data_IF_021106805323
#
_entry.id   IF_021106805323
#
_cell.length_a   1.000
_cell.length_b   1.000
_cell.length_c   1.000
_cell.angle_alpha   90.00
_cell.angle_beta   90.00
_cell.angle_gamma   90.00
#
_symmetry.space_group_name_H-M   'P 1'
#
loop_
_entity.id
_entity.type
_entity.pdbx_description
1 polymer ?
#
# COMPACT_ATOMS: atom_id res chain seq x y z
N UNK A 1 -6.11 -5.84 28.66
CA UNK A 1 -5.63 -5.29 26.87
C UNK A 1 -6.83 -4.25 27.26
N UNK A 2 -8.41 -4.48 27.45
CA UNK A 2 -9.59 -3.24 26.94
C UNK A 2 -9.44 -2.13 28.24
N UNK A 3 -9.35 -3.01 29.50
CA UNK A 3 -9.04 -2.04 30.35
C UNK A 3 -8.25 -1.36 30.72
N UNK A 4 -6.62 -1.63 29.86
CA UNK A 4 -5.55 -0.57 30.33
C UNK A 4 -5.97 0.20 29.10
N UNK A 5 -6.39 0.31 27.72
CA UNK A 5 -7.04 0.92 26.76
C UNK A 5 -8.07 2.17 27.37
N UNK A 6 -8.93 1.64 28.47
CA UNK A 6 -10.51 2.44 28.73
C UNK A 6 -9.26 3.51 30.02
N UNK A 7 -8.34 2.92 30.81
CA UNK A 7 -7.76 3.41 31.89
C UNK A 7 -6.36 4.63 31.36
N UNK A 8 -6.39 4.36 30.02
CA UNK A 8 -4.95 5.20 29.46
C UNK A 8 -5.73 6.43 27.87
N UNK A 9 -7.20 6.05 28.03
CA UNK A 9 -7.66 6.34 26.77
C UNK A 9 -7.60 7.79 26.17
N UNK A 10 -7.18 8.60 27.24
CA UNK A 10 -6.99 10.12 26.97
C UNK A 10 -5.79 10.31 26.57
N UNK A 11 -4.72 9.56 27.15
CA UNK A 11 -3.26 9.71 27.57
C UNK A 11 -2.87 8.91 26.07
N UNK A 12 -3.35 7.69 25.15
CA UNK A 12 -3.30 7.69 24.07
C UNK A 12 -3.42 8.55 23.31
N UNK A 13 -4.87 9.18 23.01
CA UNK A 13 -5.29 10.27 21.75
C UNK A 13 -4.13 11.55 22.22
N UNK A 14 -3.85 12.37 23.24
CA UNK A 14 -3.08 12.61 23.28
C UNK A 14 -1.79 13.03 22.38
N UNK A 15 -0.89 11.43 23.01
CA UNK A 15 0.48 10.87 22.24
C UNK A 15 0.21 10.74 20.71
N UNK A 16 -1.14 10.17 20.34
CA UNK A 16 -1.00 10.07 18.84
C UNK A 16 -1.36 11.86 18.50
N UNK A 17 -1.51 12.57 18.64
CA UNK A 17 -1.91 13.81 18.37
C UNK A 17 -1.00 14.46 18.51
N UNK A 18 0.41 14.46 19.21
CA UNK A 18 2.12 14.53 18.92
C UNK A 18 2.40 14.90 17.65
N UNK A 19 1.65 13.19 17.28
CA UNK A 19 2.48 12.60 16.11
C UNK A 19 1.46 12.85 14.83
N UNK A 20 0.65 13.27 14.61
CA UNK A 20 -0.58 14.06 13.79
C UNK A 20 -0.35 15.86 13.30
N UNK A 21 0.29 16.15 14.82
CA UNK A 21 0.51 17.90 14.59
C UNK A 21 1.71 18.05 13.55
N UNK A 22 2.31 17.20 13.61
CA UNK A 22 3.89 17.17 12.70
C UNK A 22 3.45 16.78 11.75
N UNK A 23 3.93 17.82 10.83
CA UNK A 23 3.46 17.62 9.15
C UNK A 23 4.24 16.93 8.42
N UNK A 24 5.06 15.53 8.37
CA UNK A 24 5.91 15.24 8.00
C UNK A 24 5.80 14.76 6.43
N UNK A 25 5.51 15.81 5.61
CA UNK A 25 4.82 15.39 4.48
C UNK A 25 6.30 14.94 3.43
N UNK A 26 6.72 14.15 3.11
CA UNK A 26 7.47 13.67 2.43
C UNK A 26 8.09 13.74 1.09
N UNK A 27 7.08 14.21 0.31
CA UNK A 27 7.46 14.54 -1.44
C UNK A 27 7.23 16.24 -1.14
N UNK A 28 7.69 16.98 0.03
CA UNK A 28 7.90 18.26 0.11
C UNK A 28 9.36 18.75 0.96
N UNK A 29 10.00 19.54 -0.01
CA UNK A 29 11.31 19.47 1.05
C UNK A 29 11.15 20.36 2.01
N UNK A 30 10.31 21.49 1.93
CA UNK A 30 9.88 22.10 3.20
C UNK A 30 10.16 21.78 4.37
N UNK A 31 9.35 20.56 4.48
CA UNK A 31 9.26 19.75 5.21
C UNK A 31 10.18 18.44 5.92
N UNK A 32 11.44 19.00 5.42
CA UNK A 32 12.51 17.97 5.83
C UNK A 32 12.78 18.04 7.32
N UNK A 33 12.71 19.07 7.97
CA UNK A 33 12.99 19.31 9.41
C UNK A 33 11.87 18.68 10.68
N UNK A 34 10.77 18.83 9.87
CA UNK A 34 9.40 18.13 10.34
C UNK A 34 9.69 16.23 10.43
N UNK A 35 10.05 15.86 9.16
CA UNK A 35 10.68 14.32 8.89
C UNK A 35 11.16 14.08 10.22
N UNK A 36 12.44 14.68 10.41
CA UNK A 36 13.49 14.36 11.47
C UNK A 36 12.55 14.26 12.39
N UNK A 37 12.03 15.75 13.05
CA UNK A 37 10.94 15.88 14.25
C UNK A 37 9.88 14.53 14.48
N UNK A 38 9.72 14.52 13.46
CA UNK A 38 8.82 13.19 13.59
C UNK A 38 9.02 11.77 14.03
N UNK A 39 10.47 11.30 13.17
CA UNK A 39 11.16 10.20 13.44
C UNK A 39 11.69 10.10 14.99
N UNK A 40 12.38 11.58 15.68
CA UNK A 40 12.50 11.32 17.27
C UNK A 40 11.82 11.36 17.70
N UNK A 41 10.58 11.75 17.86
CA UNK A 41 9.39 11.47 18.59
C UNK A 41 8.66 10.45 18.52
N UNK A 42 8.98 9.29 17.74
CA UNK A 42 9.00 8.15 17.71
C UNK A 42 9.73 6.96 18.19
N UNK A 43 11.01 7.73 18.39
CA UNK A 43 12.19 6.92 18.84
C UNK A 43 12.00 7.20 20.42
N UNK A 44 11.56 8.20 20.84
CA UNK A 44 11.30 8.69 21.99
C UNK A 44 9.98 7.88 22.96
N UNK A 45 9.06 7.60 21.40
CA UNK A 45 7.58 6.78 22.05
C UNK A 45 8.11 5.30 22.27
N UNK A 46 8.70 5.05 21.75
CA UNK A 46 9.32 3.43 21.40
C UNK A 46 10.13 3.65 22.94
N UNK A 47 10.98 4.01 23.06
CA UNK A 47 11.51 3.95 24.60
C UNK A 47 10.57 4.24 25.71
N UNK A 48 9.65 5.07 25.82
CA UNK A 48 8.20 5.11 26.45
C UNK A 48 7.66 4.25 26.59
N UNK A 49 7.49 3.56 25.91
CA UNK A 49 7.03 1.77 25.64
C UNK A 49 7.70 0.70 26.45
N UNK A 50 8.95 0.89 26.42
CA UNK A 50 9.77 0.01 26.97
C UNK A 50 10.51 -0.61 26.08
N UNK A 51 10.91 -0.01 24.84
CA UNK A 51 12.30 -0.22 24.03
C UNK A 51 13.51 -1.00 25.10
N UNK A 52 14.55 -1.17 24.40
CA UNK A 52 15.25 -1.61 25.06
C UNK A 52 16.64 -0.57 24.45
N UNK A 53 16.63 -0.14 22.98
CA UNK A 53 16.98 0.70 22.08
C UNK A 53 15.73 1.34 21.57
N UNK A 54 15.95 2.53 20.84
CA UNK A 54 15.44 3.24 19.78
C UNK A 54 16.18 4.34 19.12
N UNK A 55 16.19 4.83 18.22
CA UNK A 55 16.62 5.39 17.17
C UNK A 55 16.68 6.05 16.17
N UNK A 56 16.64 7.30 15.78
CA UNK A 56 16.72 7.57 14.44
C UNK A 56 18.18 7.11 13.24
N UNK A 57 17.97 6.59 12.21
CA UNK A 57 18.62 5.79 11.55
C UNK A 57 18.60 6.84 10.18
N UNK A 58 20.14 7.15 9.59
CA UNK A 58 20.28 7.83 8.42
C UNK A 58 19.90 6.99 7.00
N UNK A 59 19.18 6.99 6.02
CA UNK A 59 19.29 6.91 4.68
C UNK A 59 19.58 7.48 3.66
N UNK A 60 19.71 7.07 2.86
CA UNK A 60 19.97 8.37 1.13
C UNK A 60 19.16 9.08 1.22
N UNK A 61 17.74 9.30 1.74
CA UNK A 61 16.49 10.28 1.79
C UNK A 61 16.29 10.70 2.76
N UNK A 62 14.82 10.30 3.58
CA UNK A 62 14.31 10.67 5.06
C UNK A 62 14.73 9.63 5.75
N UNK A 63 14.95 9.90 7.10
CA UNK A 63 15.72 8.63 8.18
C UNK A 63 14.62 7.87 8.48
N UNK A 64 15.27 6.35 8.84
CA UNK A 64 14.06 5.29 9.39
C UNK A 64 14.49 5.19 10.94
N UNK A 65 13.00 4.84 11.49
CA UNK A 65 13.26 4.85 13.13
C UNK A 65 13.40 3.62 13.18
N UNK A 66 14.36 2.95 14.08
CA UNK A 66 14.83 1.64 14.38
C UNK A 66 14.71 1.68 16.32
N UNK A 67 13.90 0.58 16.31
CA UNK A 67 13.86 0.21 18.40
C UNK A 67 13.75 -1.33 18.12
N UNK A 68 14.19 -2.16 19.63
CA UNK A 68 14.20 -3.07 19.32
C UNK A 68 14.12 -3.74 21.43
N UNK A 69 13.28 -4.38 21.28
CA UNK A 69 13.58 -5.20 22.82
C UNK A 69 13.54 -6.74 22.82
N UNK A 70 14.64 -7.24 22.96
CA UNK A 70 15.27 -8.62 22.93
C UNK A 70 14.83 -9.26 24.51
N UNK A 71 13.74 -10.13 24.71
CA UNK A 71 13.33 -10.48 25.95
C UNK A 71 14.59 -12.06 26.13
N UNK A 72 14.59 -12.82 24.98
CA UNK A 72 15.22 -13.76 24.79
C UNK A 72 16.14 -13.91 23.52
N UNK A 73 17.52 -14.28 22.87
CA UNK A 73 17.88 -14.76 21.77
C UNK A 73 17.52 -16.14 20.94
N UNK A 74 16.64 -16.50 21.85
CA UNK A 74 16.08 -17.75 21.37
C UNK A 74 14.65 -17.82 20.84
N UNK A 75 13.78 -16.64 21.31
CA UNK A 75 12.49 -16.32 21.62
C UNK A 75 12.38 -16.09 19.42
N UNK A 76 10.82 -16.04 19.60
CA UNK A 76 10.37 -15.70 18.08
C UNK A 76 10.81 -14.14 18.07
N UNK A 77 11.03 -13.38 17.04
CA UNK A 77 10.97 -12.20 16.61
C UNK A 77 10.50 -12.13 15.69
N UNK A 78 9.37 -10.71 16.23
CA UNK A 78 8.27 -9.75 14.92
C UNK A 78 9.37 -8.65 14.99
N UNK A 79 8.78 -8.27 13.54
CA UNK A 79 9.39 -6.71 13.12
C UNK A 79 8.29 -6.33 12.66
N UNK A 80 7.98 -4.94 13.21
CA UNK A 80 7.00 -4.22 13.17
C UNK A 80 7.51 -3.10 11.88
N UNK A 81 6.75 -3.08 11.02
CA UNK A 81 6.62 -2.47 10.29
C UNK A 81 5.57 -1.41 9.81
N UNK A 82 5.66 -0.16 9.48
CA UNK A 82 4.74 1.24 9.22
C UNK A 82 5.44 2.43 9.01
N UNK A 83 4.94 3.30 8.53
CA UNK A 83 5.89 4.89 8.13
C UNK A 83 4.71 5.71 8.93
N UNK A 84 5.37 7.11 9.06
CA UNK A 84 5.34 8.43 9.44
C UNK A 84 5.28 9.36 8.68
N UNK A 85 6.06 8.89 7.12
CA UNK A 85 5.20 10.17 6.66
C UNK A 85 3.69 9.97 6.12
N UNK A 86 3.79 11.24 5.13
CA UNK A 86 1.67 11.73 4.86
C UNK A 86 2.00 12.24 3.65
N UNK A 87 0.98 11.77 2.82
CA UNK A 87 0.47 12.68 1.58
C UNK A 87 0.29 14.35 1.90
N UNK A 88 0.39 14.94 1.13
CA UNK A 88 0.53 16.15 0.61
C UNK A 88 -1.49 16.85 0.97
N UNK A 89 -1.29 17.50 1.92
CA UNK A 89 -2.95 17.86 1.89
C UNK A 89 -3.49 18.82 1.00
N UNK A 90 -2.83 19.28 -0.08
CA UNK A 90 -3.58 19.70 -0.64
C UNK A 90 -4.77 18.86 -1.59
N UNK A 91 -6.02 19.49 -1.85
CA UNK A 91 -6.14 21.29 -2.08
C UNK A 91 -6.87 21.50 -0.63
N UNK A 92 -6.50 22.93 -0.06
CA UNK A 92 -6.73 22.83 1.82
C UNK A 92 -7.98 23.15 1.43
N UNK A 93 -8.62 23.89 0.72
CA UNK A 93 -10.35 24.98 0.87
C UNK A 93 -11.12 23.64 1.07
N UNK A 94 -11.05 22.27 0.98
CA UNK A 94 -11.50 20.90 1.13
C UNK A 94 -11.38 20.74 2.48
N UNK A 95 -10.66 20.97 3.26
CA UNK A 95 -10.66 20.38 4.04
C UNK A 95 -11.65 21.28 5.44
N UNK A 96 -12.64 20.21 6.52
CA UNK A 96 -13.33 21.23 7.28
C UNK A 96 -12.76 21.99 8.04
N UNK A 97 -11.15 21.26 8.54
CA UNK A 97 -10.41 21.59 9.96
C UNK A 97 -9.23 21.58 9.54
N UNK A 98 -8.33 22.17 10.10
CA UNK A 98 -6.91 22.00 9.45
C UNK A 98 -6.08 20.69 9.97
N UNK A 99 -5.71 20.41 8.69
CA UNK A 99 -5.35 18.60 8.26
C UNK A 99 -4.26 18.52 9.55
N UNK A 100 -3.56 19.09 10.31
CA UNK A 100 -2.67 19.00 11.33
C UNK A 100 -3.00 19.46 12.77
N UNK A 101 -4.37 19.85 12.62
CA UNK A 101 -4.85 20.12 14.35
C UNK A 101 -5.78 19.24 13.84
N UNK A 102 -5.42 17.61 14.90
CA UNK A 102 -6.51 16.57 15.11
C UNK A 102 -7.20 16.88 15.95
N UNK A 103 -8.69 16.01 15.67
CA UNK A 103 -9.70 16.36 16.44
C UNK A 103 -10.75 15.27 16.67
N UNK A 104 -11.65 15.03 17.91
CA UNK A 104 -12.43 13.48 17.51
C UNK A 104 -13.69 14.24 17.85
N UNK A 105 -14.40 13.66 16.31
CA UNK A 105 -15.85 14.35 16.67
C UNK A 105 -15.83 13.25 15.48
N UNK A 106 -17.72 12.65 15.75
CA UNK A 106 -18.75 11.75 15.54
C UNK A 106 -17.70 10.41 15.61
N UNK A 107 -17.31 9.97 16.72
CA UNK A 107 -16.63 8.66 17.07
C UNK A 107 -15.54 8.12 16.11
N UNK A 108 -15.00 9.62 15.42
CA UNK A 108 -13.75 9.30 14.64
C UNK A 108 -12.19 10.14 15.15
N UNK A 109 -10.79 9.73 14.82
CA UNK A 109 -10.07 11.03 15.17
C UNK A 109 -9.79 11.40 13.58
N UNK A 110 -9.40 12.51 13.61
CA UNK A 110 -9.70 13.62 12.30
C UNK A 110 -7.96 14.36 11.90
N UNK A 111 -7.87 13.89 11.00
CA UNK A 111 -6.47 14.79 10.72
C UNK A 111 -5.58 14.17 9.60
N UNK A 112 -4.96 14.85 8.76
CA UNK A 112 -3.44 13.76 7.99
C UNK A 112 -2.82 12.81 8.98
N UNK A 113 -2.95 11.27 8.14
CA UNK A 113 -1.84 10.44 9.10
C UNK A 113 -3.07 9.58 9.80
N UNK A 114 -3.79 9.81 10.17
CA UNK A 114 -4.54 9.22 11.35
C UNK A 114 -5.13 7.65 11.28
N UNK A 115 -5.39 7.61 9.44
CA UNK A 115 -5.19 6.53 9.26
C UNK A 115 -4.00 6.12 8.48
N UNK A 116 -3.64 6.68 7.76
CA UNK A 116 -2.23 6.51 6.80
C UNK A 116 -0.97 6.77 7.04
N UNK A 117 -0.09 6.54 7.74
CA UNK A 117 -0.26 5.31 9.01
C UNK A 117 0.10 5.59 10.29
N UNK A 118 0.20 7.04 10.46
CA UNK A 118 0.96 6.98 11.76
C UNK A 118 -0.65 6.75 13.08
N UNK A 119 -1.79 6.55 13.05
CA UNK A 119 -2.67 6.03 13.73
C UNK A 119 -2.28 4.78 13.72
N UNK A 120 -1.92 4.00 12.59
CA UNK A 120 -1.91 2.34 12.62
C UNK A 120 -0.67 1.94 13.37
N UNK A 121 -0.14 2.63 12.51
CA UNK A 121 1.27 1.83 13.62
C UNK A 121 1.63 2.61 14.72
N UNK A 122 0.78 3.49 15.44
CA UNK A 122 0.84 3.67 16.75
C UNK A 122 0.19 2.60 17.52
N UNK A 123 -0.80 2.13 16.77
CA UNK A 123 -1.51 0.78 17.92
C UNK A 123 -0.43 -0.03 18.17
N UNK A 124 0.77 -0.67 17.11
CA UNK A 124 1.91 -1.50 17.46
C UNK A 124 2.31 -0.73 18.88
N UNK A 125 2.75 0.28 18.82
CA UNK A 125 3.90 1.05 20.30
C UNK A 125 2.52 1.10 21.25
N UNK A 126 1.38 1.23 21.52
CA UNK A 126 0.72 0.83 22.33
C UNK A 126 -0.16 -0.25 22.79
N UNK A 127 0.27 -1.16 21.74
CA UNK A 127 0.02 -2.69 22.10
C UNK A 127 1.17 -3.58 22.74
N UNK A 128 2.46 -2.75 22.37
CA UNK A 128 4.14 -3.31 22.64
C UNK A 128 3.88 -2.60 23.94
N UNK A 129 3.95 -1.58 24.37
CA UNK A 129 3.77 -1.30 25.74
C UNK A 129 2.75 -1.69 26.94
N UNK A 130 1.23 -2.28 26.56
CA UNK A 130 0.50 -3.07 27.47
C UNK A 130 1.40 -4.40 27.29
N UNK A 131 1.98 -4.81 27.02
CA UNK A 131 2.94 -6.26 26.74
C UNK A 131 3.60 -6.24 28.13
N UNK A 132 4.83 -5.25 27.69
CA UNK A 132 6.24 -4.95 27.93
C UNK A 132 5.37 -4.83 29.87
N UNK A 133 4.40 -3.78 30.07
CA UNK A 133 4.21 -3.16 31.47
C UNK A 133 3.45 -4.25 32.04
N UNK A 134 2.59 -5.40 31.68
CA UNK A 134 2.14 -6.55 32.30
C UNK A 134 2.19 -7.57 32.43
N UNK A 135 3.79 -7.25 31.63
CA UNK A 135 4.89 -8.85 31.56
C UNK A 135 4.58 -10.07 31.11
N UNK A 136 3.47 -9.21 30.20
CA UNK A 136 3.00 -10.42 29.40
C UNK A 136 3.71 -10.84 27.76
N UNK A 137 4.73 -10.14 27.35
CA UNK A 137 5.70 -9.87 26.17
C UNK A 137 6.17 -11.09 26.45
N UNK A 138 6.14 -11.98 25.26
CA UNK A 138 6.96 -13.32 24.93
C UNK A 138 7.62 -12.95 23.77
N UNK A 139 7.80 -11.89 23.33
CA UNK A 139 8.40 -12.33 22.05
C UNK A 139 9.80 -11.13 21.70
N UNK A 140 10.46 -11.42 21.01
CA UNK A 140 11.48 -10.24 20.59
C UNK A 140 10.76 -9.36 19.76
N UNK A 141 10.61 -8.20 19.95
CA UNK A 141 9.79 -7.01 19.29
C UNK A 141 11.11 -5.87 18.60
N UNK A 142 10.91 -6.01 16.96
CA UNK A 142 11.39 -4.95 16.14
C UNK A 142 10.66 -3.96 15.72
N UNK A 143 11.13 -2.70 16.07
CA UNK A 143 10.21 -1.77 14.87
C UNK A 143 11.17 -0.81 13.95
N UNK A 144 10.34 -0.98 12.56
CA UNK A 144 11.33 -0.20 11.41
C UNK A 144 10.08 0.58 11.04
N UNK A 145 10.25 1.98 11.25
CA UNK A 145 9.38 3.08 10.63
C UNK A 145 9.89 3.46 9.77
N UNK A 146 9.72 3.97 8.44
CA UNK A 146 9.78 5.09 7.36
C UNK A 146 9.17 5.89 7.18
N UNK A 147 10.26 7.10 6.76
CA UNK A 147 9.51 8.30 5.95
C UNK A 147 9.44 8.21 4.53
N UNK A 148 9.41 7.54 3.82
CA UNK A 148 9.38 7.82 2.47
C UNK A 148 8.23 6.48 1.57
N UNK A 149 7.30 5.70 2.58
CA UNK A 149 6.06 5.12 1.86
C UNK A 149 5.87 5.67 0.49
N UNK A 150 5.17 7.28 1.20
CA UNK A 150 4.02 7.49 0.23
C UNK A 150 4.63 8.82 -1.21
N UNK A 151 5.99 8.13 -1.34
CA UNK A 151 7.15 8.45 -2.06
C UNK A 151 8.13 7.08 -2.87
N UNK A 152 7.40 5.75 -2.39
CA UNK A 152 7.72 4.89 -3.03
C UNK A 152 9.20 4.68 -2.36
N UNK A 153 9.58 4.67 -1.54
CA UNK A 153 10.11 3.88 -0.92
C UNK A 153 11.86 4.22 -0.96
N UNK A 154 12.36 5.22 -1.57
CA UNK A 154 13.44 4.65 -2.62
C UNK A 154 14.45 4.76 -1.86
N UNK A 155 14.89 4.91 -0.71
CA UNK A 155 16.30 4.58 0.02
C UNK A 155 16.07 3.36 0.99
N UNK A 156 14.81 2.67 1.14
CA UNK A 156 14.29 1.71 2.05
C UNK A 156 15.41 0.53 1.83
N UNK A 157 15.13 0.25 0.51
CA UNK A 157 15.68 -1.10 -0.36
C UNK A 157 16.89 -1.51 0.35
N UNK A 158 17.86 -0.37 0.00
CA UNK A 158 19.24 -0.08 -0.15
C UNK A 158 19.33 -0.28 1.68
N UNK A 159 19.11 0.18 2.60
CA UNK A 159 19.17 0.31 4.23
C UNK A 159 18.90 -1.12 4.43
N UNK A 160 17.19 -1.56 4.29
CA UNK A 160 17.26 -3.19 4.95
C UNK A 160 18.21 -3.67 4.00
N UNK A 161 18.95 -3.91 3.04
CA UNK A 161 19.86 -4.56 2.76
C UNK A 161 21.01 -4.42 3.06
N UNK A 162 22.02 -3.31 3.56
CA UNK A 162 22.94 -3.48 4.40
C UNK A 162 22.57 -3.52 5.97
N UNK A 163 21.54 -4.00 6.41
CA UNK A 163 21.28 -4.13 7.91
C UNK A 163 20.60 -5.16 8.37
N UNK A 164 20.60 -6.49 7.02
CA UNK A 164 19.45 -7.75 7.04
C UNK A 164 20.33 -8.39 8.50
N UNK A 165 21.00 -8.67 8.86
CA UNK A 165 21.09 -8.84 10.52
C UNK A 165 20.27 -8.15 11.18
N UNK A 166 20.41 -6.79 11.46
CA UNK A 166 19.56 -5.82 12.20
C UNK A 166 18.24 -6.64 12.15
N UNK A 167 17.56 -7.21 11.14
CA UNK A 167 16.34 -7.10 10.65
C UNK A 167 15.84 -8.34 11.03
N UNK A 168 16.88 -9.31 11.15
CA UNK A 168 16.48 -10.66 10.90
C UNK A 168 15.61 -11.03 12.05
N UNK A 169 13.72 -11.72 11.74
CA UNK A 169 12.93 -11.56 12.32
C UNK A 169 12.10 -12.96 11.97
N UNK A 170 11.22 -13.57 12.67
CA UNK A 170 10.32 -14.63 11.89
C UNK A 170 9.12 -14.39 11.26
N UNK A 171 9.10 -13.00 11.63
CA UNK A 171 7.73 -12.25 10.47
C UNK A 171 7.56 -10.83 10.60
N UNK A 172 6.97 -10.74 9.67
CA UNK A 172 7.32 -9.01 9.52
C UNK A 172 5.40 -8.63 9.87
N UNK A 173 5.13 -7.82 10.68
CA UNK A 173 4.18 -7.36 11.06
C UNK A 173 3.00 -5.89 10.77
N UNK A 174 2.18 -5.58 9.92
CA UNK A 174 2.11 -4.29 9.00
C UNK A 174 0.74 -4.02 9.70
N UNK A 175 0.61 -3.10 9.70
CA UNK A 175 -1.18 -2.25 9.64
C UNK A 175 -1.17 -1.26 8.79
N UNK A 176 -0.61 -1.26 7.68
CA UNK A 176 -0.88 -0.21 6.76
C UNK A 176 -1.93 -0.59 5.29
N UNK A 177 -3.24 -1.07 6.34
CA UNK A 177 -4.36 -1.73 5.04
C UNK A 177 -5.45 -1.09 5.80
N UNK A 178 -6.56 -1.55 4.34
CA UNK A 178 -8.17 -1.64 5.09
C UNK A 178 -8.65 -2.80 5.80
N UNK A 179 -9.73 -3.02 6.18
CA UNK A 179 -10.83 -3.86 6.94
C UNK A 179 -11.29 -3.60 5.50
N UNK A 180 -12.50 -5.04 4.92
CA UNK A 180 -13.69 -4.38 4.25
C UNK A 180 -14.93 -3.84 4.98
N UNK A 181 -14.88 -3.96 6.00
CA UNK A 181 -15.59 -3.32 7.07
C UNK A 181 -15.46 -3.14 8.17
N UNK A 182 -16.33 -1.96 8.99
CA UNK A 182 -16.58 -2.52 10.43
C UNK A 182 -17.45 -3.43 11.24
N UNK A 183 -18.14 -4.25 10.36
CA UNK A 183 -18.66 -5.60 10.78
C UNK A 183 -18.40 -6.50 9.93
N UNK A 184 -17.40 -6.88 9.27
CA UNK A 184 -16.88 -7.93 8.66
C UNK A 184 -15.29 -7.23 8.76
N UNK A 185 -14.63 -8.10 9.51
CA UNK A 185 -13.31 -8.27 9.82
C UNK A 185 -12.61 -9.05 8.44
N UNK A 186 -11.51 -8.22 8.19
CA UNK A 186 -10.69 -8.98 7.29
C UNK A 186 -9.18 -9.01 7.66
N UNK A 187 -7.89 -10.21 6.76
CA UNK A 187 -7.05 -10.06 6.89
C UNK A 187 -6.50 -9.97 5.49
N UNK A 188 -5.90 -8.86 5.14
CA UNK A 188 -5.29 -9.00 3.66
C UNK A 188 -3.87 -10.20 4.07
N UNK A 189 -3.99 -11.01 2.89
CA UNK A 189 -3.20 -12.23 2.35
C UNK A 189 -2.45 -11.66 1.35
N UNK A 190 -2.16 -10.75 0.96
CA UNK A 190 -1.25 -10.15 -0.12
C UNK A 190 -2.39 -9.45 -1.41
N UNK A 191 -1.11 -8.59 -1.82
CA UNK A 191 -1.60 -6.93 -2.09
C UNK A 191 -0.75 -7.28 -4.27
N UNK A 192 -1.53 -6.27 -4.79
CA UNK A 192 -0.88 -6.16 -6.00
C UNK A 192 0.35 -5.46 -6.14
N UNK A 193 1.07 -5.98 -7.32
CA UNK A 193 2.44 -5.17 -7.80
C UNK A 193 2.07 -4.54 -8.98
N UNK A 194 3.03 -3.51 -9.59
CA UNK A 194 2.75 -2.23 -9.93
C UNK A 194 3.77 -2.25 -11.13
N UNK A 195 3.70 -1.76 -12.07
CA UNK A 195 4.34 -1.23 -13.29
C UNK A 195 4.25 -0.17 -13.77
N UNK A 196 4.60 1.11 -13.74
CA UNK A 196 4.23 2.29 -13.99
C UNK A 196 4.95 2.86 -15.28
N UNK A 197 4.80 3.18 -16.54
CA UNK A 197 5.77 3.71 -17.25
C UNK A 197 4.75 5.05 -18.27
N UNK A 198 5.78 5.37 -19.33
CA UNK A 198 5.20 6.31 -19.65
C UNK A 198 5.53 6.40 -21.09
N UNK A 199 4.53 6.28 -22.22
CA UNK A 199 4.85 6.19 -23.77
C UNK A 199 4.63 7.21 -24.79
N UNK A 200 5.92 7.69 -25.54
CA UNK A 200 5.60 8.92 -26.23
C UNK A 200 5.48 8.11 -27.88
N UNK A 201 5.03 8.35 -28.59
CA UNK A 201 4.64 8.53 -29.81
C UNK A 201 5.12 9.88 -30.82
N UNK A 202 6.37 9.60 -31.77
CA UNK A 202 6.53 10.71 -32.79
C UNK A 202 6.49 10.54 -33.56
N UNK A 203 5.91 11.80 -34.46
CA UNK A 203 5.66 11.87 -36.14
C UNK A 203 6.31 12.38 -36.84
N UNK A 204 5.79 13.90 -37.17
CA UNK A 204 6.84 14.41 -38.11
C UNK A 204 7.67 15.50 -36.75
N UNK A 205 8.78 15.89 -37.66
CA UNK A 205 9.41 16.87 -36.71
C UNK A 205 8.93 18.47 -36.66
N UNK A 206 7.80 18.52 -35.98
CA UNK A 206 7.12 19.93 -35.97
C UNK A 206 5.55 19.54 -36.02
N UNK A 207 5.17 20.34 -35.31
CA UNK A 207 3.23 20.72 -35.32
C UNK A 207 3.12 20.93 -37.06
N UNK A 208 2.07 20.34 -37.80
CA UNK A 208 1.77 20.65 -39.23
C UNK A 208 0.28 21.44 -39.34
N UNK A 209 0.12 21.66 -40.35
CA UNK A 209 -0.99 22.33 -40.55
C UNK A 209 -1.99 21.22 -41.29
N UNK A 210 -3.45 20.49 -40.32
CA UNK A 210 -4.01 19.73 -40.60
C UNK A 210 -4.68 19.96 -42.18
N UNK A 211 -4.83 20.89 -42.63
CA UNK A 211 -5.55 20.84 -44.12
C UNK A 211 -4.37 20.63 -45.06
N UNK A 212 -3.19 21.18 -44.82
CA UNK A 212 -2.38 20.73 -45.75
C UNK A 212 -1.31 19.60 -45.89
N UNK A 213 -1.58 18.88 -44.34
CA UNK A 213 -0.58 17.38 -43.99
C UNK A 213 -1.66 16.72 -43.76
N UNK A 214 -3.30 16.69 -43.47
CA UNK A 214 -4.10 15.92 -42.94
C UNK A 214 -4.41 14.67 -44.14
N UNK A 215 -4.74 13.71 -43.88
CA UNK A 215 -4.33 12.29 -44.83
C UNK A 215 -3.39 11.73 -45.13
N UNK A 216 -2.37 12.77 -45.20
CA UNK A 216 -0.75 12.05 -45.98
C UNK A 216 -0.04 11.63 -44.97
N UNK A 217 0.20 12.87 -43.49
CA UNK A 217 1.10 12.59 -42.33
C UNK A 217 -0.15 11.73 -41.56
N UNK A 218 1.22 10.94 -40.44
CA UNK A 218 0.32 10.45 -39.47
C UNK A 218 0.33 11.49 -38.46
N UNK A 219 -0.84 11.33 -38.27
CA UNK A 219 -1.14 12.03 -36.37
C UNK A 219 -0.25 11.33 -35.63
N UNK A 220 0.21 11.46 -34.23
CA UNK A 220 0.76 10.49 -33.24
C UNK A 220 -0.47 10.22 -32.19
N UNK A 221 -1.38 11.05 -31.95
CA UNK A 221 -2.63 11.06 -31.57
C UNK A 221 -3.43 9.68 -31.56
N UNK A 222 -3.63 9.84 -33.08
CA UNK A 222 -4.18 8.63 -33.44
C UNK A 222 -4.01 7.15 -33.36
N UNK A 223 -2.26 7.07 -33.65
CA UNK A 223 -1.87 6.29 -33.73
C UNK A 223 -1.56 5.51 -32.15
N UNK A 224 -1.28 6.56 -31.13
CA UNK A 224 -0.99 5.92 -29.81
C UNK A 224 -2.92 5.98 -29.14
N UNK A 225 -3.55 6.09 -29.40
CA UNK A 225 -5.12 5.71 -29.45
C UNK A 225 -5.36 4.14 -29.74
N UNK A 226 -4.77 4.24 -31.42
CA UNK A 226 -5.13 3.21 -31.64
C UNK A 226 -4.10 1.71 -31.19
N UNK A 227 -2.62 2.25 -30.82
CA UNK A 227 -1.95 1.11 -29.84
C UNK A 227 -2.64 1.04 -28.96
N UNK A 228 -3.07 2.01 -28.20
CA UNK A 228 -4.09 2.15 -26.70
C UNK A 228 -4.97 0.77 -26.56
N UNK A 229 -5.96 0.95 -27.65
CA UNK A 229 -6.71 -0.14 -28.29
C UNK A 229 -6.55 -1.05 -28.27
N UNK A 230 -5.72 -1.89 -29.34
CA UNK A 230 -5.29 -2.63 -29.00
C UNK A 230 -4.20 -3.79 -27.67
N UNK A 231 -4.45 -3.10 -27.00
CA UNK A 231 -3.67 -3.70 -25.47
C UNK A 231 -4.60 -4.13 -25.05
N UNK A 232 -5.86 -3.96 -24.82
CA UNK A 232 -7.09 -4.99 -24.03
C UNK A 232 -7.66 -5.55 -25.62
N UNK A 233 -8.12 -6.92 -25.51
CA UNK A 233 -8.70 -7.43 -26.28
C UNK A 233 -10.55 -7.39 -25.94
N UNK A 234 -11.30 -7.90 -26.63
CA UNK A 234 -12.80 -7.98 -26.32
C UNK A 234 -13.48 -8.71 -25.03
N UNK A 235 -12.48 -9.26 -24.28
CA UNK A 235 -12.95 -9.94 -23.24
C UNK A 235 -12.17 -9.58 -22.01
N UNK A 236 -11.87 -8.34 -22.37
CA UNK A 236 -11.06 -6.95 -21.20
C UNK A 236 -9.26 -7.95 -20.85
N UNK A 237 -8.65 -8.81 -21.60
CA UNK A 237 -7.41 -9.43 -21.11
C UNK A 237 -6.42 -8.44 -21.91
N UNK A 238 -5.19 -8.39 -21.46
CA UNK A 238 -4.35 -7.72 -22.00
C UNK A 238 -3.72 -8.30 -23.28
N UNK A 239 -3.20 -7.55 -24.17
CA UNK A 239 -2.85 -8.71 -25.31
C UNK A 239 -1.17 -8.33 -25.58
N UNK A 240 -0.50 -7.91 -24.26
CA UNK A 240 0.82 -8.20 -24.60
C UNK A 240 1.49 -9.73 -24.10
N UNK A 241 2.00 -10.11 -25.09
CA UNK A 241 2.30 -11.22 -25.26
C UNK A 241 3.07 -11.74 -23.80
N UNK A 242 3.19 -12.86 -23.10
CA UNK A 242 3.70 -13.18 -22.05
C UNK A 242 3.15 -12.71 -20.95
N UNK A 243 2.24 -11.33 -20.48
CA UNK A 243 1.58 -11.08 -19.99
C UNK A 243 1.35 -11.85 -19.02
N UNK A 244 0.23 -13.26 -19.07
CA UNK A 244 -0.02 -14.10 -18.09
C UNK A 244 0.56 -15.19 -17.85
N UNK A 245 1.79 -15.06 -18.56
CA UNK A 245 2.79 -16.69 -18.63
C UNK A 245 2.94 -17.18 -16.79
N UNK A 246 2.79 -16.28 -16.37
CA UNK A 246 3.35 -16.33 -14.37
C UNK A 246 2.34 -16.16 -13.43
N UNK A 247 0.80 -15.56 -13.98
CA UNK A 247 -0.29 -15.80 -13.66
C UNK A 247 -1.28 -16.85 -13.05
N UNK A 248 -0.92 -16.98 -11.90
CA UNK A 248 -1.40 -18.16 -11.10
C UNK A 248 -2.91 -18.04 -10.91
N UNK A 249 -3.61 -19.44 -11.79
CA UNK A 249 -5.07 -19.72 -11.85
C UNK A 249 -5.62 -19.78 -9.79
N UNK A 250 -6.35 -19.58 -9.55
CA UNK A 250 -6.64 -19.84 -8.05
C UNK A 250 -7.30 -20.77 -8.00
N UNK A 251 -7.24 -21.94 -6.92
CA UNK A 251 -8.22 -23.20 -7.02
C UNK A 251 -9.38 -22.84 -6.87
N UNK A 252 -10.46 -23.72 -7.14
CA UNK A 252 -11.94 -23.54 -7.01
C UNK A 252 -12.41 -23.10 -5.17
N UNK A 253 -11.40 -23.44 -4.65
CA UNK A 253 -11.42 -23.85 -3.17
C UNK A 253 -11.51 -22.44 -2.44
N UNK A 254 -10.13 -21.68 -3.05
CA UNK A 254 -9.76 -20.64 -2.44
C UNK A 254 -10.21 -19.33 -3.14
N UNK A 255 -10.61 -19.57 -4.49
CA UNK A 255 -11.82 -18.66 -4.92
C UNK A 255 -13.06 -18.70 -4.09
N UNK A 256 -13.53 -19.66 -3.72
CA UNK A 256 -14.86 -19.74 -2.41
C UNK A 256 -14.46 -19.02 -1.60
N UNK A 257 -13.27 -18.93 -1.01
CA UNK A 257 -12.75 -18.61 0.22
C UNK A 257 -12.72 -16.82 0.25
N UNK A 258 -12.10 -16.35 -0.90
CA UNK A 258 -12.13 -14.79 -1.07
C UNK A 258 -13.50 -14.40 -1.20
N UNK A 259 -14.75 -14.70 -1.90
CA UNK A 259 -15.84 -15.05 -2.27
C UNK A 259 -16.30 -14.81 -1.10
N UNK A 260 -16.53 -15.16 0.31
CA UNK A 260 -16.84 -14.78 1.81
C UNK A 260 -17.10 -13.36 1.78
N UNK A 261 -16.34 -12.80 1.29
CA UNK A 261 -16.15 -11.12 1.06
C UNK A 261 -17.43 -10.76 1.00
N UNK A 262 -17.93 -9.97 1.50
CA UNK A 262 -19.77 -9.19 1.34
C UNK A 262 -19.57 -8.52 0.32
N UNK A 263 -20.06 -8.76 -1.08
CA UNK A 263 -20.32 -7.54 -2.28
C UNK A 263 -21.78 -7.44 -2.38
N UNK A 264 -22.04 -6.33 -2.67
CA UNK A 264 -23.11 -6.01 -3.59
C UNK A 264 -23.15 -5.15 -4.98
N UNK A 265 -23.31 -5.60 -5.59
CA UNK A 265 -23.18 -4.91 -6.90
C UNK A 265 -24.02 -3.81 -7.06
N UNK A 266 -25.24 -4.04 -6.24
CA UNK A 266 -25.82 -2.38 -6.81
C UNK A 266 -25.22 -1.23 -5.98
N UNK A 267 -24.98 -1.54 -4.37
CA UNK A 267 -24.56 -0.51 -3.80
C UNK A 267 -22.65 0.25 -4.46
N UNK A 268 -22.72 -1.13 -4.90
CA UNK A 268 -20.92 -0.55 -5.77
C UNK A 268 -21.40 0.48 -6.90
N UNK A 269 -22.48 0.07 -7.60
CA UNK A 269 -22.62 0.52 -8.72
C UNK A 269 -23.69 2.06 -8.42
N UNK A 270 -24.42 2.48 -7.29
CA UNK A 270 -24.62 3.02 -7.09
C UNK A 270 -23.56 4.12 -6.08
N UNK A 271 -22.98 3.63 -5.10
CA UNK A 271 -21.56 4.95 -5.07
C UNK A 271 -20.75 5.15 -5.60
N UNK A 272 -20.22 4.43 -6.80
CA UNK A 272 -19.39 4.82 -8.14
C UNK A 272 -20.04 5.80 -9.05
N UNK A 273 -21.53 5.40 -8.95
CA UNK A 273 -22.50 6.44 -10.03
C UNK A 273 -22.29 6.04 -11.58
N UNK A 274 -22.17 4.57 -11.49
CA UNK A 274 -21.69 4.02 -12.86
C UNK A 274 -22.79 2.92 -13.33
N UNK A 275 -23.08 2.58 -14.39
CA UNK A 275 -24.43 2.12 -14.87
C UNK A 275 -23.68 0.18 -15.01
N UNK A 276 -22.77 0.20 -15.48
CA UNK A 276 -21.91 -1.42 -15.83
C UNK A 276 -20.16 -1.40 -15.47
N UNK A 277 -19.95 -2.39 -14.76
CA UNK A 277 -18.38 -2.83 -14.62
C UNK A 277 -18.04 -3.45 -15.84
N UNK A 278 -16.93 -3.26 -15.96
CA UNK A 278 -15.85 -3.41 -17.17
C UNK A 278 -14.95 -4.27 -16.60
N UNK A 279 -14.27 -5.24 -16.98
CA UNK A 279 -12.65 -6.08 -16.88
C UNK A 279 -13.35 -7.22 -16.99
N UNK A 280 -12.11 -7.84 -16.89
CA UNK A 280 -11.46 -9.52 -17.38
C UNK A 280 -13.23 -10.60 -17.35
N UNK A 281 -13.09 -11.07 -18.35
CA UNK A 281 -14.42 -12.07 -18.49
C UNK A 281 -14.18 -13.23 -17.81
N UNK A 282 -14.86 -13.82 -16.71
CA UNK A 282 -15.17 -15.14 -16.14
C UNK A 282 -14.68 -14.62 -14.90
N UNK A 283 -14.16 -14.17 -14.49
CA UNK A 283 -13.96 -13.43 -13.44
C UNK A 283 -14.86 -11.98 -12.60
N UNK A 284 -15.05 -12.19 -11.27
CA UNK A 284 -16.07 -11.42 -10.69
C UNK A 284 -15.24 -10.19 -10.42
N UNK A 285 -15.81 -8.70 -9.83
CA UNK A 285 -15.58 -7.50 -10.12
C UNK A 285 -14.40 -7.34 -8.50
N UNK A 286 -14.98 -8.59 -7.95
CA UNK A 286 -13.67 -8.49 -6.29
C UNK A 286 -12.53 -9.40 -6.93
N UNK A 287 -12.37 -10.36 -7.74
CA UNK A 287 -11.78 -11.05 -8.20
C UNK A 287 -11.00 -10.24 -9.15
N UNK A 288 -11.30 -9.05 -10.09
CA UNK A 288 -10.23 -8.63 -11.10
C UNK A 288 -9.91 -7.45 -10.14
N UNK A 289 -10.27 -6.69 -9.38
CA UNK A 289 -9.31 -6.06 -8.33
C UNK A 289 -8.04 -6.81 -7.59
N UNK A 290 -8.62 -8.01 -7.10
CA UNK A 290 -7.68 -8.68 -6.16
C UNK A 290 -6.57 -9.71 -6.73
N UNK A 291 -7.39 -10.12 -7.81
CA UNK A 291 -6.12 -11.41 -8.01
C UNK A 291 -5.91 -11.58 -9.60
N UNK A 292 -6.51 -10.77 -10.41
CA UNK A 292 -6.16 -10.11 -11.59
C UNK A 292 -5.68 -9.04 -12.23
N UNK A 293 -4.76 -9.12 -13.11
CA UNK A 293 -3.95 -8.01 -13.37
C UNK A 293 -4.77 -7.72 -14.21
N UNK A 294 -4.32 -6.00 -13.86
CA UNK A 294 -4.87 -5.05 -15.57
C UNK A 294 -4.01 -4.29 -15.91
N UNK A 295 -4.25 -3.72 -17.11
CA UNK A 295 -3.39 -2.62 -17.86
C UNK A 295 -4.70 -0.91 -17.75
N UNK A 296 -4.53 -0.13 -17.05
CA UNK A 296 -5.15 0.96 -17.28
C UNK A 296 -4.51 1.80 -17.97
N UNK A 297 -4.59 3.50 -18.57
CA UNK A 297 -4.57 4.45 -19.22
C UNK A 297 -5.03 5.43 -17.85
N UNK A 298 -3.50 6.02 -17.38
CA UNK A 298 -4.00 7.30 -15.99
C UNK A 298 -3.91 8.41 -16.86
N UNK A 299 -3.33 9.03 -18.28
CA UNK A 299 -3.21 9.98 -18.63
C UNK A 299 -2.75 10.10 -19.79
N UNK A 300 -3.31 10.75 -20.78
CA UNK A 300 -3.24 10.91 -22.30
C UNK A 300 -3.48 12.91 -22.62
N UNK A 301 -2.37 12.81 -23.45
CA UNK A 301 -2.26 14.08 -24.06
C UNK A 301 -1.42 14.43 -24.96
N UNK A 302 -1.51 15.33 -25.94
CA UNK A 302 -1.01 15.96 -27.25
C UNK A 302 -2.00 16.82 -27.82
N UNK A 303 -1.16 17.49 -29.02
CA UNK A 303 -2.08 18.34 -29.93
C UNK A 303 -1.97 20.21 -29.19
N UNK A 304 -3.87 20.84 -29.30
CA UNK A 304 -3.87 21.87 -29.16
C UNK A 304 -4.63 21.29 -27.72
N UNK A 305 -4.70 21.91 -26.57
CA UNK A 305 -5.64 22.23 -25.77
C UNK A 305 -6.36 22.93 -25.30
N UNK A 306 -5.68 24.48 -26.11
CA UNK A 306 -5.83 25.64 -25.15
C UNK A 306 -7.60 26.27 -25.65
N UNK A 307 -8.22 27.10 -25.57
CA UNK A 307 -9.34 27.62 -25.87
C UNK A 307 -9.39 28.04 -27.59
N UNK A 308 -10.40 27.70 -28.03
CA UNK A 308 -10.66 28.12 -29.73
C UNK A 308 -9.82 26.96 -30.38
N UNK A 309 -10.23 27.24 -31.63
CA UNK A 309 -9.85 26.09 -32.42
C UNK A 309 -8.00 26.16 -33.05
N UNK A 310 -7.60 25.45 -33.37
CA UNK A 310 -6.14 24.97 -34.09
C UNK A 310 -6.03 23.63 -34.94
N UNK A 311 -6.50 24.14 -36.04
CA UNK A 311 -6.10 22.98 -36.84
C UNK A 311 -4.53 22.05 -37.47
N UNK A 312 -4.50 21.36 -36.26
CA UNK A 312 -3.11 21.20 -36.11
C UNK A 312 -2.83 19.42 -36.07
N UNK A 313 -1.71 18.97 -36.86
CA UNK A 313 -1.15 17.87 -36.94
C UNK A 313 -0.16 17.97 -35.78
N UNK A 314 -0.58 17.01 -34.38
CA UNK A 314 0.72 17.51 -33.49
C UNK A 314 2.35 16.62 -34.27
N UNK A 315 3.15 17.30 -33.33
CA UNK A 315 4.93 16.06 -33.57
C UNK A 315 4.68 15.20 -32.68
N UNK A 316 4.17 15.18 -31.59
CA UNK A 316 3.77 14.12 -30.62
C UNK A 316 2.92 13.74 -29.70
N UNK A 317 2.53 12.79 -29.10
CA UNK A 317 1.55 12.07 -28.43
C UNK A 317 1.68 12.01 -27.13
N UNK A 318 1.60 11.54 -26.05
CA UNK A 318 1.78 11.18 -24.77
C UNK A 318 0.57 9.86 -24.33
N UNK A 319 1.00 9.17 -23.24
CA UNK A 319 0.46 8.53 -22.45
C UNK A 319 1.06 7.63 -21.29
N UNK A 320 0.75 7.92 -20.09
CA UNK A 320 0.94 7.07 -18.58
C UNK A 320 0.09 6.23 -18.67
N UNK A 321 0.68 5.03 -18.12
CA UNK A 321 0.16 3.48 -18.16
C UNK A 321 0.16 3.11 -17.05
N UNK A 322 -0.80 2.69 -16.13
CA UNK A 322 -0.28 1.42 -15.28
C UNK A 322 -0.73 0.05 -15.15
N UNK A 323 0.09 -0.67 -15.01
CA UNK A 323 -0.32 -2.13 -14.91
C UNK A 323 -0.24 -2.81 -13.75
N UNK A 324 -1.53 -3.31 -12.94
CA UNK A 324 -1.80 -3.81 -12.04
C UNK A 324 -1.17 -5.14 -12.09
N UNK A 325 0.29 -5.43 -11.35
CA UNK A 325 0.56 -7.01 -11.17
C UNK A 325 -0.13 -8.30 -10.39
N UNK A 326 -0.09 -9.39 -10.50
CA UNK A 326 -0.42 -10.19 -9.48
C UNK A 326 0.47 -10.86 -9.03
N UNK A 327 0.96 -11.71 -7.89
CA UNK A 327 1.76 -12.16 -7.61
C UNK A 327 2.83 -13.45 -8.42
N UNK A 328 3.84 -13.67 -8.56
CA UNK A 328 4.82 -14.17 -9.51
C UNK A 328 5.00 -13.46 -10.98
N UNK A 329 4.27 -12.36 -11.26
CA UNK A 329 4.59 -11.60 -12.03
C UNK A 329 5.91 -10.13 -11.54
N UNK A 330 6.90 -10.45 -12.20
CA UNK A 330 8.18 -9.23 -11.78
C UNK A 330 7.61 -7.99 -12.83
N UNK A 331 7.69 -6.70 -11.81
CA UNK A 331 7.27 -5.65 -12.62
C UNK A 331 8.30 -5.20 -13.69
N UNK A 332 9.70 -5.26 -13.13
CA UNK A 332 10.59 -4.98 -14.52
C UNK A 332 10.07 -6.18 -15.29
N UNK A 333 10.07 -7.10 -15.61
CA UNK A 333 9.62 -8.30 -16.72
C UNK A 333 8.38 -7.91 -17.50
N UNK A 334 7.26 -7.67 -16.49
CA UNK A 334 6.53 -6.99 -17.38
C UNK A 334 6.36 -5.47 -18.54
N UNK A 335 7.37 -4.73 -17.25
CA UNK A 335 7.70 -3.62 -18.39
C UNK A 335 8.63 -3.92 -19.76
N UNK A 336 9.59 -4.86 -19.29
CA UNK A 336 9.76 -4.97 -20.66
C UNK A 336 9.54 -5.82 -21.75
N UNK A 337 8.36 -6.85 -21.48
CA UNK A 337 7.49 -7.41 -22.03
C UNK A 337 6.09 -6.06 -22.80
N UNK A 338 5.99 -5.22 -21.76
CA UNK A 338 5.15 -3.94 -22.83
C UNK A 338 6.08 -3.38 -23.47
N UNK A 339 7.21 -2.69 -23.16
CA UNK A 339 7.80 -2.49 -24.05
C UNK A 339 8.42 -2.90 -25.59
N UNK A 340 8.58 -4.25 -25.38
CA UNK A 340 8.76 -5.26 -26.32
C UNK A 340 7.62 -5.36 -27.63
N UNK A 341 6.59 -5.23 -26.99
CA UNK A 341 5.04 -5.23 -27.47
C UNK A 341 4.71 -3.84 -28.26
N UNK A 342 4.87 -2.55 -27.81
CA UNK A 342 4.69 -1.78 -27.62
C UNK A 342 5.27 -0.85 -29.00
N UNK A 343 6.84 -1.45 -28.81
CA UNK A 343 7.59 -1.09 -30.02
C UNK A 343 7.34 -1.43 -31.26
N UNK A 344 6.85 -2.76 -31.14
CA UNK A 344 6.61 -3.70 -32.14
C UNK A 344 5.39 -3.44 -32.99
N UNK A 345 4.15 -3.41 -32.09
CA UNK A 345 2.64 -2.99 -32.96
C UNK A 345 2.82 -1.47 -33.33
N UNK A 346 4.03 -0.68 -33.24
CA UNK A 346 4.22 0.62 -33.93
C UNK A 346 4.03 0.81 -35.70
N UNK A 347 3.79 1.55 -35.83
CA UNK A 347 3.48 1.76 -37.30
C UNK A 347 4.82 2.16 -37.79
N UNK A 348 5.10 1.87 -38.55
CA UNK A 348 6.64 2.03 -39.63
C UNK A 348 6.79 3.93 -39.93
N UNK A 349 5.93 4.58 -39.91
CA UNK A 349 5.92 5.89 -40.05
C UNK A 349 5.93 6.70 -39.08
N UNK A 350 5.76 6.11 -37.49
CA UNK A 350 6.50 6.93 -36.24
C UNK A 350 7.33 6.27 -35.57
N UNK A 351 8.06 6.79 -34.53
CA UNK A 351 8.86 6.48 -33.37
C UNK A 351 8.11 6.20 -32.14
N UNK A 352 8.35 5.31 -31.23
CA UNK A 352 7.92 5.06 -30.14
C UNK A 352 8.98 5.10 -29.61
N UNK A 353 8.72 5.96 -27.95
CA UNK A 353 9.58 5.65 -26.75
C UNK A 353 8.79 5.41 -24.97
N UNK A 354 9.51 4.28 -24.83
CA UNK A 354 8.59 4.14 -23.55
C UNK A 354 9.71 3.90 -22.19
N UNK A 355 9.10 5.11 -21.47
CA UNK A 355 10.14 5.03 -20.22
C UNK A 355 9.06 4.35 -19.10
N UNK A 356 10.16 4.04 -18.23
CA UNK A 356 9.86 3.19 -16.93
C UNK A 356 9.79 4.36 -16.48
N UNK A 357 9.13 4.11 -15.05
CA UNK A 357 8.69 4.96 -14.13
C UNK A 357 8.98 3.98 -12.61
N UNK A 358 7.74 3.79 -12.34
CA UNK A 358 7.64 2.84 -11.16
C UNK A 358 7.35 1.93 -11.08
N UNK A 359 8.06 1.04 -10.28
CA UNK A 359 7.83 -0.43 -10.38
C UNK A 359 7.71 -1.45 -8.76
N UNK A 360 7.10 -2.28 -8.49
CA UNK A 360 6.84 -2.88 -7.26
C UNK A 360 6.55 -4.08 -7.80
N UNK A 361 6.93 -5.72 -7.20
CA UNK A 361 6.01 -6.80 -6.98
C UNK A 361 5.00 -6.97 -5.95
N UNK A 362 4.06 -7.64 -6.43
CA UNK A 362 3.12 -8.20 -5.63
C UNK A 362 3.85 -9.52 -4.53
N UNK A 363 3.02 -9.23 -3.56
CA UNK A 363 3.17 -10.51 -2.99
C UNK A 363 1.89 -11.38 -2.15
N UNK A 364 1.75 -12.49 -1.46
CA UNK A 364 0.87 -13.13 -1.04
C UNK A 364 1.62 -13.90 0.06
N UNK A 365 0.97 -13.92 1.63
CA UNK A 365 0.93 -14.90 1.91
C UNK A 365 0.37 -16.32 2.40
N UNK A 366 0.91 -17.38 2.89
CA UNK A 366 -0.18 -18.88 2.98
C UNK A 366 -1.55 -18.20 4.17
N UNK A 367 -2.27 -18.52 3.60
CA UNK A 367 -3.42 -18.43 4.52
C UNK A 367 -3.61 -19.64 5.85
N UNK A 368 -2.82 -20.83 5.59
CA UNK A 368 -2.58 -21.45 6.95
C UNK A 368 -1.05 -21.20 7.46
N UNK A 369 -0.48 -20.45 7.45
CA UNK A 369 0.55 -20.02 8.17
C UNK A 369 0.31 -20.11 9.66
N UNK A 370 1.21 -19.71 10.57
CA UNK A 370 0.86 -19.89 11.83
C UNK A 370 0.89 -18.93 12.32
N UNK A 371 1.36 -17.94 11.67
CA UNK A 371 0.92 -16.22 12.19
C UNK A 371 -0.30 -15.79 11.56
N UNK A 372 -0.95 -15.96 10.23
CA UNK A 372 -2.46 -15.92 10.10
C UNK A 372 -3.15 -16.55 10.87
N UNK A 373 -3.14 -18.20 11.36
CA UNK A 373 -4.19 -18.40 12.33
C UNK A 373 -4.03 -17.96 13.67
N UNK A 374 -3.07 -17.32 13.96
CA UNK A 374 -3.05 -15.93 15.48
C UNK A 374 -3.57 -14.98 14.99
N UNK A 375 -3.40 -14.45 13.92
CA UNK A 375 -4.06 -12.92 13.74
C UNK A 375 -5.74 -13.53 13.44
N UNK A 376 -6.24 -14.50 13.01
CA UNK A 376 -7.38 -14.91 12.80
C UNK A 376 -8.09 -15.32 14.03
N UNK A 377 -7.38 -15.55 14.94
CA UNK A 377 -7.86 -15.94 16.32
C UNK A 377 -7.93 -14.57 17.33
N UNK A 378 -6.77 -13.70 16.77
CA UNK A 378 -7.01 -12.28 17.98
C UNK A 378 -7.71 -11.56 17.20
N UNK A 379 -8.04 -11.60 15.68
CA UNK A 379 -9.22 -10.64 15.44
C UNK A 379 -10.55 -11.01 16.03
N UNK A 380 -10.71 -12.40 15.73
CA UNK A 380 -11.91 -13.36 15.68
C UNK A 380 -12.19 -12.92 17.32
N UNK A 381 -11.42 -12.62 18.17
CA UNK A 381 -11.95 -12.89 19.07
C UNK A 381 -12.30 -11.18 20.06
N UNK A 382 -11.75 -10.46 19.26
CA UNK A 382 -12.29 -9.23 19.45
C UNK A 382 -13.60 -8.35 18.63
N UNK A 383 -13.88 -8.57 17.32
CA UNK A 383 -14.68 -8.90 16.54
C UNK A 383 -15.75 -9.50 16.65
N UNK A 384 -15.60 -10.64 17.33
CA UNK A 384 -16.80 -11.48 17.64
C UNK A 384 -16.91 -12.14 16.59
N UNK A 385 -16.20 -12.12 15.18
CA UNK A 385 -16.64 -12.84 14.16
C UNK A 385 -15.06 -13.52 13.53
N UNK A 386 -14.91 -14.53 12.86
CA UNK A 386 -14.05 -14.94 12.36
C UNK A 386 -13.88 -13.79 11.08
N UNK A 387 -12.66 -13.33 10.80
CA UNK A 387 -11.97 -12.36 9.95
C UNK A 387 -12.10 -13.26 8.36
N UNK A 388 -12.78 -12.57 7.62
CA UNK A 388 -12.47 -13.07 5.64
C UNK A 388 -11.21 -12.75 5.32
N UNK A 389 -10.65 -13.63 4.56
CA UNK A 389 -9.20 -13.54 3.77
C UNK A 389 -9.83 -12.48 2.74
N UNK A 390 -8.68 -11.40 2.04
CA UNK A 390 -8.77 -10.76 1.41
C UNK A 390 -7.57 -10.31 0.68
N UNK A 391 -7.51 -9.96 -0.69
CA UNK A 391 -6.59 -9.36 -1.29
C UNK A 391 -6.56 -8.04 -1.62
N UNK A 392 -5.31 -7.43 -1.45
CA UNK A 392 -5.38 -5.50 -1.48
C UNK A 392 -5.23 -5.21 -3.03
N UNK A 393 -6.10 -4.57 -3.67
CA UNK A 393 -5.85 -4.04 -4.85
C UNK A 393 -4.52 -3.26 -5.13
N UNK A 394 -4.32 -2.57 -4.02
CA UNK A 394 -3.40 -0.90 -4.08
C UNK A 394 -1.81 -2.01 -4.32
N UNK A 395 -1.13 -1.18 -3.70
CA UNK A 395 0.09 -1.94 -3.75
C UNK A 395 1.40 -1.13 -2.73
N UNK A 396 1.91 -1.53 -1.85
CA UNK A 396 2.84 -1.63 -1.11
C UNK A 396 4.39 -1.88 -1.09
N UNK A 397 5.12 -1.48 -1.87
CA UNK A 397 5.85 -1.85 -2.69
C UNK A 397 6.88 -2.16 -1.91
N UNK A 398 7.11 -1.81 -0.93
CA UNK A 398 9.10 -2.29 -0.08
C UNK A 398 8.69 -3.46 0.58
N UNK A 399 6.74 -3.77 0.86
CA UNK A 399 6.59 -5.32 1.78
C UNK A 399 6.91 -6.71 0.33
N UNK A 400 7.15 -6.30 -0.85
CA UNK A 400 7.52 -7.60 -1.95
C UNK A 400 9.37 -7.06 -1.35
N UNK A 401 9.67 -6.32 -1.43
CA UNK A 401 11.32 -6.36 -1.55
C UNK A 401 11.59 -6.63 -0.25
N UNK A 402 11.04 -6.22 0.89
CA UNK A 402 10.98 -6.72 2.72
C UNK A 402 11.37 -8.18 2.57
N UNK A 403 9.96 -9.19 1.78
CA UNK A 403 9.72 -10.25 1.42
C UNK A 403 11.01 -11.05 0.78
N UNK A 404 11.77 -10.35 -0.04
CA UNK A 404 12.81 -11.00 -0.78
C UNK A 404 14.14 -10.76 -0.14
N UNK A 405 14.24 -9.56 0.66
CA UNK A 405 15.88 -8.84 1.17
C UNK A 405 15.70 -10.18 2.58
N UNK A 406 14.74 -9.66 3.24
CA UNK A 406 14.99 -10.63 4.62
C UNK A 406 14.20 -11.87 4.55
N UNK A 407 13.80 -12.84 3.77
CA UNK A 407 12.87 -14.09 3.79
C UNK A 407 12.06 -14.13 4.36
N UNK A 408 11.42 -13.51 4.98
CA UNK A 408 10.09 -13.04 5.94
C UNK A 408 8.84 -12.70 5.04
N UNK A 409 7.61 -13.26 5.60
CA UNK A 409 6.23 -13.06 5.19
C UNK A 409 5.90 -11.74 5.86
N UNK A 410 5.10 -10.56 5.18
CA UNK A 410 4.38 -9.87 5.84
C UNK A 410 2.99 -10.33 6.18
N UNK A 411 2.87 -9.74 7.64
CA UNK A 411 1.24 -10.00 7.47
C UNK A 411 0.62 -9.01 8.02
N UNK A 412 -0.06 -8.84 7.41
CA UNK A 412 -1.32 -7.24 6.89
C UNK A 412 -2.32 -7.21 7.89
N UNK A 413 -2.59 -6.67 8.71
CA UNK A 413 -3.44 -6.62 9.99
C UNK A 413 -4.04 -5.32 10.27
N UNK A 414 -4.29 -4.19 9.02
CA UNK A 414 -5.13 -3.53 8.23
C UNK A 414 -6.43 -3.46 9.14
N UNK A 415 -6.42 -1.92 9.58
CA UNK A 415 -8.08 -1.86 10.35
C UNK A 415 -8.34 -0.46 10.21
N UNK A 416 -7.93 0.12 8.84
CA UNK A 416 -8.88 1.09 8.41
C UNK A 416 -10.17 0.82 7.73
N UNK A 417 -10.42 1.93 7.38
CA UNK A 417 -12.05 1.33 5.99
C UNK A 417 -11.26 2.25 4.83
N UNK A 418 -12.66 1.97 4.05
CA UNK A 418 -12.87 2.85 2.53
C UNK A 418 -13.31 4.47 2.75
N UNK A 419 -14.05 3.96 3.73
CA UNK A 419 -14.72 5.47 3.73
C UNK A 419 -13.62 6.59 4.54
N UNK A 420 -12.48 5.71 5.50
CA UNK A 420 -11.79 6.90 6.13
C UNK A 420 -11.16 7.71 5.08
N UNK A 421 -11.33 7.74 3.61
CA UNK A 421 -10.62 8.79 2.72
C UNK A 421 -9.74 9.15 2.91
N UNK A 422 -8.29 8.26 3.43
CA UNK A 422 -6.62 8.50 3.29
C UNK A 422 -6.72 8.87 1.55
N UNK A 423 -5.58 9.57 1.46
CA UNK A 423 -5.02 10.51 0.63
C UNK A 423 -6.12 11.63 0.05
N UNK A 424 -7.05 11.96 0.67
CA UNK A 424 -7.83 12.50 0.39
C UNK A 424 -7.88 13.41 1.21
N UNK A 425 -8.71 15.28 1.60
CA UNK A 425 -9.01 16.52 2.04
C UNK A 425 -10.24 15.41 3.24
N UNK A 426 -10.14 15.35 4.80
CA UNK A 426 -11.30 15.07 5.84
C UNK A 426 -10.81 13.46 5.85
N UNK A 427 -9.34 13.31 6.31
CA UNK A 427 -8.82 11.70 6.25
C UNK A 427 -9.37 11.68 7.93
N UNK A 428 -9.55 10.38 7.96
CA UNK A 428 -10.14 10.19 9.51
C UNK A 428 -9.86 8.66 10.10
N UNK A 429 -10.34 8.45 11.05
CA UNK A 429 -9.68 7.10 11.82
C UNK A 429 -10.69 6.70 12.71
N UNK A 430 -11.70 5.79 12.89
CA UNK A 430 -12.75 5.67 13.87
C UNK A 430 -11.85 5.23 14.93
N UNK A 431 -12.07 5.61 16.23
CA UNK A 431 -11.47 5.39 17.80
C UNK A 431 -12.14 3.69 17.52
N UNK A 432 -13.21 3.45 17.30
CA UNK A 432 -13.55 2.02 17.53
C UNK A 432 -12.28 0.93 16.55
N UNK A 433 -12.17 1.41 15.69
CA UNK A 433 -11.29 0.70 15.04
C UNK A 433 -9.88 0.75 15.49
N UNK A 434 -9.19 2.45 15.57
CA UNK A 434 -8.31 1.98 16.21
C UNK A 434 -8.30 1.48 18.04
N UNK A 435 -9.19 1.42 18.89
CA UNK A 435 -8.76 0.86 19.69
C UNK A 435 -8.81 -0.93 19.63
N UNK A 436 -9.67 -1.50 18.80
CA UNK A 436 -10.02 -2.34 18.55
C UNK A 436 -9.06 -3.23 17.78
N UNK A 437 -8.17 -2.37 16.98
CA UNK A 437 -6.09 -2.56 16.60
C UNK A 437 -5.67 -3.40 17.57
N UNK A 438 -5.62 -2.16 18.48
CA UNK A 438 -4.29 -2.33 19.94
C UNK A 438 -4.72 -3.80 20.70
N UNK A 439 -6.36 -3.75 20.47
CA UNK A 439 -6.54 -5.17 21.76
C UNK A 439 -6.44 -6.38 20.52
N UNK A 440 -6.43 -6.02 19.10
CA UNK A 440 -6.29 -7.18 18.20
C UNK A 440 -4.47 -7.57 18.26
N UNK A 441 -4.05 -6.44 18.05
CA UNK A 441 -2.42 -6.77 18.32
C UNK A 441 -1.71 -7.45 19.17
N UNK A 442 -2.24 -7.25 20.46
CA UNK A 442 -1.96 -7.86 21.82
C UNK A 442 -1.80 -9.42 21.85
N UNK A 443 -3.23 -9.67 21.40
CA UNK A 443 -3.73 -10.74 21.23
C UNK A 443 -3.53 -11.46 19.94
N UNK A 444 -2.70 -10.62 18.96
CA UNK A 444 -1.79 -11.70 18.11
C UNK A 444 -0.19 -12.42 18.93
N UNK A 445 0.02 -11.30 19.43
CA UNK A 445 1.57 -12.14 20.10
C UNK A 445 0.97 -12.90 21.67
N UNK A 446 -0.11 -13.01 21.94
CA UNK A 446 -0.28 -13.91 22.98
C UNK A 446 -0.69 -15.51 22.40
N UNK A 447 -1.54 -15.09 20.94
CA UNK A 447 -1.65 -16.59 20.23
C UNK A 447 -0.62 -17.08 19.34
N UNK A 448 0.37 -16.20 18.45
CA UNK A 448 1.51 -16.65 18.32
C UNK A 448 2.78 -17.42 18.64
N UNK A 449 2.67 -18.30 19.04
CA UNK A 449 3.35 -19.04 20.21
C UNK A 449 4.14 -18.93 20.11
N UNK A 450 5.31 -18.76 21.40
CA UNK A 450 6.82 -18.90 21.75
C UNK A 450 7.24 -20.03 20.97
N UNK A 451 8.47 -19.76 20.62
CA UNK A 451 9.27 -21.25 20.51
C UNK A 451 9.46 -22.17 21.52
N UNK A 452 9.00 -23.19 21.60
CA UNK A 452 9.22 -24.12 22.84
C UNK A 452 10.67 -23.93 23.02
N UNK A 453 10.75 -23.70 24.39
CA UNK A 453 12.68 -23.54 24.71
C UNK A 453 12.83 -25.14 25.02
N UNK A 454 13.55 -25.61 23.95
CA UNK A 454 13.95 -27.13 24.22
C UNK A 454 14.49 -26.67 25.88
N UNK A 455 14.30 -27.68 26.75
CA UNK A 455 14.64 -27.78 27.78
C UNK A 455 15.81 -28.70 27.14
N UNK A 456 17.00 -28.33 27.69
CA UNK A 456 18.35 -29.31 28.03
C UNK A 456 18.14 -30.15 28.76
N UNK A 457 17.09 -31.11 29.09
CA UNK A 457 17.09 -32.26 29.82
C UNK A 457 18.84 -32.64 29.53
N UNK A 458 19.53 -32.66 30.72
CA UNK A 458 21.47 -33.48 30.99
C UNK A 458 21.50 -34.83 31.12
#
# INVERSE_FOLDING_TARGET
MREYIEQNRDRFLEELFTLLRIPSVSAKPEHKADMYFCAETLADLLLEAGADEAGVCETAGHPVVFGQKIIDPKARTVLVYGHYDVQPVEPLDKWVHDPFDPQVHDGAIWGRGANDDKGQLFMHVKAFEYLVRSGKLAHNVKFLFEGEEEISSPSLPAWINAHKKLLKADICLVSDTTMISDKVPSINCGMRGLSYLEVKVVGPNKDLHSGHFGGAVANPIQVLCEMIASLIDADGRVTVPGFYDKVEELSRADRRMLARAPFDMKEYKEFLDIREVRGEKGYTTLERTAIRPCLDVCGIWGGYTGAGAKTVLPSEAHAKISMRLVPNQRSTEITRLFERHFKKIAPKYVKVEVTPCEGCDGFTIPIGSEAYRAASRAIGEVYGMEPVPARGGGSIGILGEMQKILGIDPLLLGFGLERDTIHSPNESYLLRQFFAGMESIAKFYEFFTPRPVRSCRG
#
